data_IF_832490734891
#
_entry.id   IF_832490734891
#
_cell.length_a   1.000
_cell.length_b   1.000
_cell.length_c   1.000
_cell.angle_alpha   90.00
_cell.angle_beta   90.00
_cell.angle_gamma   90.00
#
_symmetry.space_group_name_H-M   'P 1'
#
loop_
_entity.id
_entity.type
_entity.pdbx_description
1 polymer ?
#
# COMPACT_ATOMS: atom_id res chain seq x y z
N UNK A 1 -14.13 22.24 15.59
CA UNK A 1 -15.07 21.13 15.03
C UNK A 1 -15.74 21.35 13.65
N UNK A 2 -15.79 22.39 13.31
CA UNK A 2 -15.95 22.58 11.75
C UNK A 2 -15.12 21.50 10.79
N UNK A 3 -14.16 21.51 10.74
CA UNK A 3 -12.93 20.33 10.15
C UNK A 3 -13.46 18.85 10.12
N UNK A 4 -14.38 18.64 10.60
CA UNK A 4 -14.81 17.32 11.16
C UNK A 4 -15.94 16.80 10.74
N UNK A 5 -16.83 17.71 10.36
CA UNK A 5 -18.02 17.87 9.50
C UNK A 5 -17.94 17.23 8.07
N UNK A 6 -16.98 17.30 7.35
CA UNK A 6 -16.70 16.32 6.12
C UNK A 6 -16.74 15.20 6.21
N UNK A 7 -15.16 14.82 6.99
CA UNK A 7 -14.90 13.23 7.36
C UNK A 7 -16.10 12.64 7.99
N UNK A 8 -17.21 13.43 8.87
CA UNK A 8 -18.38 11.85 9.13
C UNK A 8 -19.07 12.11 8.48
N UNK A 9 -19.42 12.82 7.08
CA UNK A 9 -20.27 12.70 6.27
C UNK A 9 -19.40 11.81 5.34
N UNK A 10 -18.55 11.80 4.93
CA UNK A 10 -17.78 11.04 3.77
C UNK A 10 -17.81 9.45 4.57
N UNK A 11 -17.41 9.34 6.03
CA UNK A 11 -17.84 7.70 6.72
C UNK A 11 -19.37 7.15 6.66
N UNK A 12 -19.97 8.22 6.97
CA UNK A 12 -21.50 7.46 6.80
C UNK A 12 -22.02 7.75 5.45
N UNK A 13 -21.74 8.24 4.20
CA UNK A 13 -21.78 8.08 3.16
C UNK A 13 -21.17 6.84 2.58
N UNK A 14 -20.36 6.62 2.83
CA UNK A 14 -19.14 5.16 2.59
C UNK A 14 -19.74 3.80 3.26
N UNK A 15 -20.49 4.03 4.72
CA UNK A 15 -20.62 3.08 5.28
C UNK A 15 -22.19 2.77 4.45
N UNK A 16 -22.90 3.47 4.26
CA UNK A 16 -24.48 3.62 3.54
C UNK A 16 -24.00 3.00 2.67
N UNK A 17 -23.09 3.34 1.55
CA UNK A 17 -22.87 2.43 -0.02
C UNK A 17 -22.16 1.30 0.00
N UNK A 18 -21.51 0.92 1.02
CA UNK A 18 -20.89 -0.37 1.35
C UNK A 18 -21.73 -1.37 2.16
N UNK A 19 -22.59 -0.87 2.58
CA UNK A 19 -24.19 -1.88 3.62
C UNK A 19 -25.12 -2.11 1.80
N UNK A 20 -25.19 -0.75 0.98
CA UNK A 20 -25.91 -0.92 -0.21
C UNK A 20 -25.42 -2.48 -0.90
N UNK A 21 -24.02 -2.28 -1.31
CA UNK A 21 -22.96 -3.24 -2.11
C UNK A 21 -22.76 -4.89 -1.60
N UNK A 22 -22.95 -4.72 -0.33
CA UNK A 22 -22.91 -5.84 0.51
C UNK A 22 -24.45 -6.48 0.13
N UNK A 23 -25.50 -5.49 0.68
CA UNK A 23 -26.39 -6.49 1.08
C UNK A 23 -27.66 -6.78 0.41
N UNK A 24 -27.62 -5.52 -1.00
CA UNK A 24 -28.37 -5.61 -2.31
C UNK A 24 -27.36 -5.88 -3.13
N UNK A 25 -26.00 -5.72 -3.76
CA UNK A 25 -25.82 -6.05 -4.67
C UNK A 25 -25.26 -7.45 -4.77
N UNK A 26 -24.96 -8.02 -3.42
CA UNK A 26 -24.37 -9.02 -3.30
C UNK A 26 -22.89 -9.29 -3.35
N UNK A 27 -22.28 -7.95 -3.20
CA UNK A 27 -20.83 -8.02 -4.01
C UNK A 27 -20.29 -8.98 -3.39
N UNK A 28 -19.54 -9.67 -2.23
CA UNK A 28 -19.09 -10.49 -1.86
C UNK A 28 -19.23 -11.50 -2.41
N UNK A 29 -20.41 -12.08 -2.93
CA UNK A 29 -20.94 -13.20 -3.19
C UNK A 29 -20.05 -13.66 -4.60
N UNK A 30 -20.41 -12.54 -5.82
CA UNK A 30 -20.00 -12.14 -6.90
C UNK A 30 -18.53 -11.95 -7.10
N UNK A 31 -17.67 -11.78 -5.98
CA UNK A 31 -16.24 -11.08 -5.95
C UNK A 31 -15.63 -12.40 -5.81
N UNK A 32 -16.25 -13.42 -4.53
CA UNK A 32 -16.42 -15.30 -4.14
C UNK A 32 -16.38 -16.01 -5.54
N UNK A 33 -17.55 -15.35 -6.55
CA UNK A 33 -17.59 -16.25 -7.67
C UNK A 33 -16.63 -15.89 -8.46
N UNK A 34 -16.26 -14.82 -8.79
CA UNK A 34 -15.10 -13.76 -10.05
C UNK A 34 -14.12 -15.04 -9.38
N UNK A 35 -13.46 -14.91 -8.71
CA UNK A 35 -12.15 -15.27 -7.75
C UNK A 35 -11.98 -16.85 -8.06
N UNK A 36 -12.99 -17.58 -7.51
CA UNK A 36 -12.99 -19.11 -7.69
C UNK A 36 -13.27 -19.42 -8.89
N UNK A 37 -13.80 -18.79 -10.11
CA UNK A 37 -13.90 -18.81 -11.42
C UNK A 37 -12.65 -18.37 -12.44
N UNK A 38 -12.03 -17.70 -11.44
CA UNK A 38 -10.92 -17.36 -12.43
C UNK A 38 -9.44 -18.19 -11.84
N UNK A 39 -10.06 -19.06 -11.21
CA UNK A 39 -8.86 -20.14 -10.65
C UNK A 39 -7.84 -19.13 -9.45
N UNK A 40 -8.16 -17.90 -8.94
CA UNK A 40 -7.05 -17.55 -8.32
C UNK A 40 -6.69 -17.83 -6.78
N UNK A 41 -5.69 -18.56 -6.47
CA UNK A 41 -5.73 -19.46 -5.12
C UNK A 41 -6.06 -18.13 -4.07
N UNK A 42 -6.90 -19.02 -3.37
CA UNK A 42 -7.32 -17.98 -1.68
C UNK A 42 -6.46 -17.07 -1.07
N UNK A 43 -4.96 -18.03 -0.95
CA UNK A 43 -3.60 -17.08 -0.66
C UNK A 43 -3.50 -15.89 -1.08
N UNK A 44 -3.41 -15.24 -2.75
CA UNK A 44 -3.48 -14.39 -2.76
C UNK A 44 -4.02 -12.97 -2.48
N UNK A 45 -5.33 -13.37 -2.17
CA UNK A 45 -5.91 -12.21 -1.64
C UNK A 45 -5.62 -11.30 -1.15
N UNK A 46 -4.63 -11.54 -0.52
CA UNK A 46 -4.14 -9.95 1.02
C UNK A 46 -3.37 -9.69 -0.14
N UNK A 47 -2.36 -10.13 -1.56
CA UNK A 47 -1.39 -9.81 -1.83
C UNK A 47 -2.42 -8.33 -2.99
N UNK A 48 -3.42 -9.19 -3.36
CA UNK A 48 -4.07 -8.53 -4.53
C UNK A 48 -5.06 -7.16 -3.85
N UNK A 49 -5.55 -7.54 -2.68
CA UNK A 49 -6.47 -6.44 -1.92
C UNK A 49 -5.46 -5.18 -1.47
N UNK A 50 -3.67 -5.27 -0.57
CA UNK A 50 -2.92 -4.34 -0.66
C UNK A 50 -3.07 -3.69 -1.56
N UNK A 51 -2.48 -4.22 -3.23
CA UNK A 51 -2.68 -3.06 -4.30
C UNK A 51 -3.56 -2.47 -4.77
N UNK A 52 -4.90 -3.28 -4.66
CA UNK A 52 -6.06 -2.00 -4.37
C UNK A 52 -6.51 -1.12 -3.60
N UNK A 53 -6.22 -1.57 -2.53
CA UNK A 53 -6.44 -0.48 -1.27
C UNK A 53 -5.43 0.55 -1.53
N UNK A 54 -4.07 0.44 -2.34
CA UNK A 54 -2.85 0.89 -2.52
C UNK A 54 -3.64 2.03 -3.60
N UNK A 55 -3.87 1.65 -4.68
CA UNK A 55 -4.25 2.87 -5.54
C UNK A 55 -5.36 3.29 -5.12
N UNK A 56 -6.47 2.79 -4.49
CA UNK A 56 -7.65 3.26 -4.34
C UNK A 56 -7.23 5.00 -3.14
N UNK A 57 -6.53 4.55 -2.03
CA UNK A 57 -6.11 5.66 -1.34
C UNK A 57 -5.12 6.59 -2.08
N UNK A 58 -3.83 6.17 -2.92
CA UNK A 58 -3.37 6.96 -3.56
C UNK A 58 -4.55 8.34 -4.43
N UNK A 59 -5.23 7.31 -5.11
CA UNK A 59 -6.43 7.99 -5.98
C UNK A 59 -7.69 9.24 -5.60
N UNK A 60 -7.55 8.54 -3.85
CA UNK A 60 -8.28 9.27 -3.01
C UNK A 60 -7.88 10.27 -2.16
N UNK A 61 -6.76 10.28 -1.99
CA UNK A 61 -5.65 10.80 -1.22
C UNK A 61 -6.29 10.68 0.36
N UNK A 62 -6.55 9.59 0.75
CA UNK A 62 -7.28 9.48 2.13
C UNK A 62 -7.34 8.37 2.52
N UNK A 63 -6.49 7.38 3.67
CA UNK A 63 -6.49 6.59 4.09
C UNK A 63 -7.67 5.43 4.81
N UNK A 64 -8.47 6.58 5.30
CA UNK A 64 -9.80 6.44 6.05
C UNK A 64 -10.79 6.29 5.05
N UNK A 65 -10.96 7.04 3.75
CA UNK A 65 -12.18 7.02 3.39
C UNK A 65 -11.94 5.43 2.44
N UNK A 66 -10.61 5.05 2.25
CA UNK A 66 -10.32 3.79 1.56
C UNK A 66 -11.00 2.76 2.84
N UNK A 67 -10.35 2.97 4.17
CA UNK A 67 -10.67 1.89 5.06
C UNK A 67 -12.41 1.50 5.10
N UNK A 68 -13.24 2.84 4.76
CA UNK A 68 -14.30 2.56 5.31
C UNK A 68 -15.19 2.32 4.16
N UNK A 69 -14.70 2.04 2.82
CA UNK A 69 -14.79 1.47 1.19
C UNK A 69 -14.30 -0.33 1.50
N UNK A 70 -13.24 -0.25 1.67
CA UNK A 70 -12.76 -1.86 1.40
C UNK A 70 -12.85 -2.83 2.87
N UNK A 71 -12.81 -2.05 3.98
CA UNK A 71 -13.07 -3.24 5.24
C UNK A 71 -14.38 -3.81 5.05
N UNK A 72 -15.52 -3.45 5.09
CA UNK A 72 -17.00 -4.34 4.93
C UNK A 72 -16.84 -4.78 3.77
N UNK A 73 -16.02 -4.78 2.56
CA UNK A 73 -16.03 -5.75 0.97
C UNK A 73 -15.30 -7.07 1.50
N UNK A 74 -14.35 -6.58 1.91
CA UNK A 74 -12.91 -7.54 2.22
C UNK A 74 -12.96 -8.70 3.03
N UNK A 75 -13.41 -7.79 4.43
CA UNK A 75 -13.51 -9.17 5.25
C UNK A 75 -14.63 -10.26 5.06
N UNK A 76 -16.42 -10.00 4.58
CA UNK A 76 -16.84 -11.17 4.07
C UNK A 76 -16.25 -11.50 2.95
N UNK A 77 -15.40 -11.25 2.21
CA UNK A 77 -15.60 -12.12 0.99
C UNK A 77 -13.94 -12.99 1.78
N UNK A 78 -12.93 -12.38 2.30
CA UNK A 78 -12.08 -13.38 3.31
C UNK A 78 -12.52 -14.11 3.65
N UNK A 79 -13.42 -13.91 4.49
CA UNK A 79 -14.34 -15.36 5.53
C UNK A 79 -15.23 -16.33 4.54
N UNK A 80 -15.22 -15.90 2.82
CA UNK A 80 -16.16 -16.82 2.35
C UNK A 80 -14.74 -17.96 1.80
N UNK A 81 -14.00 -16.86 1.63
CA UNK A 81 -12.73 -17.57 0.97
C UNK A 81 -11.99 -18.57 1.77
N UNK A 82 -11.63 -17.75 2.46
CA UNK A 82 -10.71 -18.71 4.15
C UNK A 82 -10.56 -17.99 5.09
N UNK A 83 -10.92 -17.94 5.92
CA UNK A 83 -11.34 -17.54 7.10
C UNK A 83 -10.18 -17.70 8.42
N UNK A 84 -8.74 -18.57 8.03
CA UNK A 84 -7.71 -18.03 8.36
C UNK A 84 -6.81 -16.81 7.88
N UNK A 85 -7.37 -16.07 6.59
CA UNK A 85 -6.67 -15.04 5.87
C UNK A 85 -7.44 -13.86 6.78
N UNK A 86 -8.27 -14.20 7.48
CA UNK A 86 -9.39 -12.66 7.59
C UNK A 86 -8.50 -11.55 8.24
N UNK A 87 -7.58 -12.05 9.14
CA UNK A 87 -6.76 -11.01 9.75
C UNK A 87 -5.68 -10.36 8.83
N UNK A 88 -4.80 -10.97 8.03
CA UNK A 88 -3.40 -10.98 7.78
C UNK A 88 -4.30 -9.91 5.87
N UNK A 89 -6.01 -10.10 5.77
CA UNK A 89 -6.40 -9.38 4.72
C UNK A 89 -6.87 -8.02 4.70
N UNK A 90 -7.24 -8.07 6.49
CA UNK A 90 -7.56 -6.07 6.76
C UNK A 90 -6.05 -5.95 7.37
N UNK A 91 -5.24 -6.63 7.63
CA UNK A 91 -3.82 -5.96 7.92
C UNK A 91 -3.23 -5.36 6.59
N UNK A 92 -3.55 -6.16 4.79
CA UNK A 92 -2.94 -5.44 4.00
C UNK A 92 -3.98 -4.19 3.57
N UNK A 93 -5.19 -4.95 3.35
CA UNK A 93 -6.00 -3.40 3.14
C UNK A 93 -5.92 -1.78 4.04
N UNK A 94 -5.72 -2.05 5.39
CA UNK A 94 -4.85 -0.98 5.87
C UNK A 94 -3.65 -0.66 5.62
N UNK A 95 -2.77 -1.37 5.20
CA UNK A 95 -1.14 -0.82 5.09
C UNK A 95 -1.03 -0.58 3.35
N UNK A 96 -2.02 -1.21 2.65
CA UNK A 96 -2.26 -0.85 1.33
C UNK A 96 -2.91 0.34 1.04
N UNK A 97 -3.75 1.39 1.85
CA UNK A 97 -4.67 2.35 2.34
C UNK A 97 -3.41 3.38 2.80
N UNK A 98 -2.62 3.45 4.13
CA UNK A 98 -2.00 3.79 4.34
C UNK A 98 -0.87 4.20 3.42
N UNK A 99 -0.33 3.60 2.68
CA UNK A 99 0.85 3.26 1.79
C UNK A 99 0.47 4.08 0.86
N UNK A 100 -0.84 4.26 0.18
CA UNK A 100 -1.39 5.08 -1.01
C UNK A 100 -1.45 6.34 -0.23
N UNK A 101 -2.17 6.08 0.69
CA UNK A 101 -2.67 8.42 0.82
C UNK A 101 -1.00 8.77 1.35
N UNK A 102 0.17 8.09 2.00
CA UNK A 102 1.39 8.66 1.67
C UNK A 102 2.35 9.35 0.44
N UNK A 103 1.78 8.23 -0.15
CA UNK A 103 2.75 8.76 -1.55
C UNK A 103 1.63 9.64 -2.60
N UNK A 104 0.63 9.92 -1.76
CA UNK A 104 -0.49 10.53 -2.52
C UNK A 104 -0.20 11.81 -2.73
N UNK A 105 -0.59 12.87 -3.94
CA UNK A 105 0.19 14.23 -3.66
C UNK A 105 -0.92 15.27 -3.61
N UNK A 106 -2.73 14.34 -3.45
CA UNK A 106 -3.70 15.38 -2.95
C UNK A 106 -4.04 14.75 -1.66
N UNK A 107 -3.28 13.49 -1.15
CA UNK A 107 -3.15 13.42 0.44
C UNK A 107 -3.44 14.77 1.69
N UNK A 108 -4.34 15.13 2.21
CA UNK A 108 -4.33 15.84 3.44
C UNK A 108 -2.79 15.85 4.47
N UNK A 109 -2.81 14.77 4.94
CA UNK A 109 -1.58 14.42 5.49
C UNK A 109 0.19 14.64 4.44
N UNK A 110 0.43 14.81 3.10
CA UNK A 110 1.55 14.68 2.91
C UNK A 110 1.23 16.15 2.50
N UNK A 111 0.36 16.61 2.97
CA UNK A 111 0.03 18.41 2.62
C UNK A 111 0.29 18.92 3.83
N UNK A 112 -0.34 18.55 4.72
CA UNK A 112 0.38 18.38 6.37
C UNK A 112 1.77 18.89 6.47
N UNK A 113 2.12 17.82 6.28
CA UNK A 113 3.23 17.23 6.61
C UNK A 113 4.48 18.26 6.03
N UNK A 114 3.93 18.08 4.69
CA UNK A 114 5.24 19.64 4.14
C UNK A 114 5.28 21.08 4.45
N UNK A 115 3.85 21.26 4.85
CA UNK A 115 3.67 22.61 5.57
C UNK A 115 4.09 22.82 6.66
N UNK A 116 3.82 21.84 7.33
CA UNK A 116 4.99 21.50 8.55
C UNK A 116 6.23 21.96 8.67
N UNK A 117 6.74 20.77 7.83
CA UNK A 117 8.10 21.13 7.75
C UNK A 117 8.67 22.22 6.67
N UNK A 118 8.00 23.43 6.28
CA UNK A 118 8.18 24.39 5.71
C UNK A 118 9.14 24.01 4.51
N UNK A 119 8.60 22.69 3.72
CA UNK A 119 9.38 22.43 2.46
C UNK A 119 8.24 22.37 1.19
N UNK A 120 8.27 22.23 -0.16
CA UNK A 120 7.77 22.26 -1.54
C UNK A 120 6.83 21.28 -1.35
N UNK A 121 5.52 21.16 -1.44
CA UNK A 121 4.78 19.80 -1.51
C UNK A 121 5.33 18.83 -2.63
N UNK A 122 5.66 19.50 -3.39
CA UNK A 122 5.80 18.59 -4.56
C UNK A 122 7.39 17.91 -4.79
N UNK A 123 7.87 18.80 -3.81
CA UNK A 123 9.45 18.34 -3.45
C UNK A 123 9.36 17.31 -1.93
N UNK A 124 8.24 17.59 -1.19
CA UNK A 124 8.20 16.36 -0.40
C UNK A 124 7.67 14.89 -0.68
N UNK A 125 6.90 14.83 -1.77
CA UNK A 125 6.06 14.11 -2.47
C UNK A 125 7.39 13.24 -3.43
N UNK A 126 7.95 13.90 -4.17
CA UNK A 126 9.20 13.22 -4.92
C UNK A 126 10.26 12.87 -4.40
N UNK A 127 10.73 13.47 -3.22
CA UNK A 127 11.40 12.89 -2.13
C UNK A 127 11.18 11.83 -1.40
N UNK A 128 9.86 11.27 -0.85
CA UNK A 128 9.45 10.49 -0.43
C UNK A 128 8.87 8.99 -0.84
N UNK A 129 8.75 9.24 -2.45
CA UNK A 129 8.04 7.93 -2.69
C UNK A 129 8.92 6.93 -3.06
N UNK A 130 10.21 7.44 -3.35
CA UNK A 130 11.06 6.33 -3.89
C UNK A 130 10.90 5.41 -2.51
N UNK A 131 11.56 5.99 -1.40
CA UNK A 131 11.59 5.03 0.05
C UNK A 131 9.74 4.22 0.39
N UNK A 132 9.00 4.81 0.01
CA UNK A 132 7.62 4.16 0.60
C UNK A 132 7.33 3.36 -0.46
N UNK A 133 8.09 3.43 -1.80
CA UNK A 133 7.91 2.31 -3.21
C UNK A 133 8.86 1.32 -2.40
N UNK A 134 10.12 1.55 -1.96
CA UNK A 134 10.58 -0.08 -1.36
C UNK A 134 10.14 -0.51 -0.08
N UNK A 135 9.09 -0.21 0.59
CA UNK A 135 8.58 -0.86 1.71
C UNK A 135 7.21 -1.29 0.94
N UNK A 136 6.83 -0.65 0.02
CA UNK A 136 5.40 -1.10 -0.25
C UNK A 136 5.90 -2.69 -1.27
N UNK A 137 6.93 -2.48 -1.52
CA UNK A 137 7.41 -4.08 -2.76
C UNK A 137 7.76 -4.79 -1.54
N UNK A 138 8.05 -4.39 -0.29
CA UNK A 138 8.78 -5.88 0.35
C UNK A 138 7.39 -6.03 1.66
N UNK A 139 6.28 -5.10 1.66
CA UNK A 139 5.40 -5.86 2.28
C UNK A 139 4.59 -6.18 1.39
N UNK A 140 4.63 -6.52 0.08
CA UNK A 140 3.63 -7.01 -0.78
C UNK A 140 4.38 -8.54 -1.16
N UNK A 141 5.90 -8.85 -1.23
CA UNK A 141 6.31 -9.79 -0.96
C UNK A 141 6.16 -10.37 -0.02
N UNK A 142 5.78 -10.20 1.42
CA UNK A 142 5.19 -10.41 2.59
C UNK A 142 3.90 -10.58 2.92
N UNK A 143 2.74 -10.28 2.29
CA UNK A 143 1.38 -10.60 2.30
C UNK A 143 1.89 -11.78 1.12
N UNK A 144 2.25 -11.81 -0.43
CA UNK A 144 2.23 -12.78 -0.58
C UNK A 144 2.53 -14.45 0.02
N UNK A 145 3.82 -14.51 0.61
CA UNK A 145 4.23 -15.14 1.40
C UNK A 145 3.36 -15.80 2.48
N UNK A 146 2.62 -15.03 3.04
CA UNK A 146 1.54 -14.96 4.34
C UNK A 146 0.04 -15.62 3.73
N UNK A 147 0.18 -15.28 2.24
CA UNK A 147 -0.81 -15.99 1.44
C UNK A 147 -0.78 -17.48 1.01
N UNK A 148 0.59 -18.15 0.93
CA UNK A 148 1.20 -19.28 0.88
C UNK A 148 1.02 -20.38 2.35
N UNK A 149 1.41 -19.46 3.40
CA UNK A 149 1.89 -20.01 4.44
C UNK A 149 0.30 -19.95 5.66
N UNK A 150 -0.60 -19.60 5.24
CA UNK A 150 -2.03 -19.95 5.58
C UNK A 150 -2.05 -18.77 6.59
N UNK A 151 -1.43 -17.32 6.61
CA UNK A 151 -1.58 -16.15 7.27
C UNK A 151 -0.38 -16.52 8.81
N UNK A 152 0.23 -17.40 8.35
CA UNK A 152 1.27 -16.88 9.32
C UNK A 152 2.16 -16.12 9.91
N UNK A 153 2.21 -15.20 10.93
CA UNK A 153 2.79 -13.77 10.72
C UNK A 153 4.45 -13.70 10.50
N UNK A 154 4.80 -14.64 11.42
CA UNK A 154 6.37 -15.30 11.71
C UNK A 154 7.10 -14.73 9.93
N UNK A 155 6.86 -15.87 9.69
CA UNK A 155 7.51 -16.18 7.99
C UNK A 155 6.99 -15.32 7.07
N UNK A 156 6.15 -14.80 7.43
CA UNK A 156 5.66 -13.66 6.08
C UNK A 156 6.56 -12.09 7.22
N UNK A 157 6.45 -11.92 7.95
CA UNK A 157 7.66 -10.77 8.25
C UNK A 157 8.75 -10.81 7.89
N UNK A 158 9.23 -12.17 8.62
CA UNK A 158 10.89 -12.63 8.40
C UNK A 158 10.90 -12.11 6.29
N UNK A 159 9.98 -12.44 5.73
CA UNK A 159 10.16 -12.36 4.45
C UNK A 159 10.33 -10.98 3.91
N UNK A 160 9.34 -10.31 4.30
CA UNK A 160 8.81 -8.34 4.23
C UNK A 160 10.31 -7.90 4.85
N UNK A 161 11.05 -8.21 5.66
CA UNK A 161 12.16 -8.28 6.20
C UNK A 161 13.59 -7.91 5.55
N UNK A 162 13.58 -9.86 5.37
CA UNK A 162 14.47 -9.90 4.32
C UNK A 162 14.13 -9.48 3.08
N UNK A 163 13.69 -8.75 2.57
CA UNK A 163 13.06 -8.43 1.04
C UNK A 163 13.49 -6.67 1.32
N UNK A 164 13.45 -6.23 2.37
CA UNK A 164 13.75 -5.16 2.72
C UNK A 164 15.20 -4.67 2.92
N UNK A 165 16.22 -5.84 3.36
CA UNK A 165 17.04 -6.01 3.76
C UNK A 165 17.97 -6.07 2.10
N UNK A 166 17.45 -6.79 1.51
CA UNK A 166 18.15 -7.45 0.12
C UNK A 166 18.56 -6.10 -0.72
N UNK A 167 17.04 -5.44 -0.69
CA UNK A 167 16.68 -4.42 -1.39
C UNK A 167 17.46 -3.37 -1.37
N UNK A 168 17.99 -2.34 0.13
CA UNK A 168 18.70 -1.55 0.58
C UNK A 168 20.01 -1.85 0.00
N UNK A 169 20.44 -3.48 0.85
CA UNK A 169 22.08 -3.43 -0.04
C UNK A 169 21.99 -2.78 -1.61
N UNK A 170 21.15 -3.83 -1.94
CA UNK A 170 21.30 -3.76 -3.59
C UNK A 170 21.49 -2.28 -4.24
N UNK A 171 20.83 -1.23 -3.42
CA UNK A 171 20.63 -0.34 -3.53
C UNK A 171 22.27 0.78 -2.96
N UNK A 172 22.19 0.40 -2.30
CA UNK A 172 23.50 0.83 -1.64
C UNK A 172 25.26 0.73 -2.43
N UNK A 173 25.19 -0.98 -2.78
CA UNK A 173 26.00 -1.24 -3.94
C UNK A 173 25.74 -0.37 -5.17
N UNK A 174 24.80 -0.19 -5.44
CA UNK A 174 25.02 0.50 -7.32
C UNK A 174 25.22 1.96 -6.45
N UNK A 175 24.87 2.50 -5.75
CA UNK A 175 24.91 3.78 -5.45
C UNK A 175 27.14 4.00 -5.19
N UNK A 176 26.87 3.16 -4.58
CA UNK A 176 28.86 3.36 -4.42
C UNK A 176 29.51 2.77 -5.48
N UNK A 177 29.04 1.81 -6.24
CA UNK A 177 29.83 1.75 -7.95
C UNK A 177 29.67 2.83 -8.60
N UNK A 178 28.37 3.81 -8.48
CA UNK A 178 28.49 4.68 -9.30
C UNK A 178 28.80 6.14 -8.79
N UNK A 179 29.19 6.48 -7.72
CA UNK A 179 29.90 7.31 -6.91
C UNK A 179 31.47 7.16 -7.48
N UNK A 180 31.58 6.07 -7.53
CA UNK A 180 33.27 5.56 -8.06
C UNK A 180 33.22 6.20 -9.43
N UNK A 181 32.49 5.69 -10.85
CA UNK A 181 32.63 6.27 -12.25
C UNK A 181 32.65 7.54 -11.82
N UNK A 182 31.81 8.51 -10.83
CA UNK A 182 31.80 10.22 -11.09
C UNK A 182 32.97 10.56 -10.86
N UNK A 183 33.73 10.46 -9.93
CA UNK A 183 35.26 10.68 -9.76
C UNK A 183 36.10 10.83 -10.83
N UNK A 184 36.11 9.51 -11.72
CA UNK A 184 37.04 8.77 -12.94
C UNK A 184 36.63 10.23 -13.82
N UNK A 185 35.47 10.63 -14.32
CA UNK A 185 35.08 11.51 -15.14
C UNK A 185 35.62 12.87 -14.51
N UNK A 186 35.23 13.40 -13.52
CA UNK A 186 35.63 14.58 -13.05
C UNK A 186 36.67 14.81 -13.37
N UNK A 187 38.10 13.79 -12.85
CA UNK A 187 39.19 13.94 -13.00
C UNK A 187 39.99 14.20 -14.45
N UNK A 188 39.41 13.35 -15.50
CA UNK A 188 39.32 13.23 -16.52
C UNK A 188 39.08 14.56 -17.17
N UNK A 189 38.11 15.37 -17.15
CA UNK A 189 37.72 16.34 -17.72
C UNK A 189 38.24 17.49 -16.96
N UNK A 190 38.91 17.51 -15.72
CA UNK A 190 39.83 18.58 -15.38
C UNK A 190 41.30 18.07 -16.14
N UNK A 191 41.21 17.14 -16.10
CA UNK A 191 43.16 17.12 -16.58
C UNK A 191 43.16 17.00 -17.83
N UNK A 192 42.09 17.57 -19.16
CA UNK A 192 41.61 17.41 -20.79
C UNK A 192 41.71 19.49 -20.83
N UNK A 193 41.50 20.06 -19.31
CA UNK A 193 41.25 21.31 -19.46
C UNK A 193 42.69 22.48 -19.06
#
# INVERSE_FOLDING_TARGET
MKNMMPANVILVLAWTLSGVCRDLLSTPAFVQHAVTAGGIPAGFLPAIVFVIAAFLSFSTGTAWGTFGILIPIVVPVAQALDPTLITVTLAATLAGSVFGDHTSPISDTTILSSAGSGCSHIEHVSTQLPYAMLVAVSCFVGYVVSGIVGGSFLPSFGAAVATLIVLLVILHVRSVRSGDTGGEKEEENSAAA
#
